data_IF_242272076317
#
_entry.id   IF_242272076317
#
_cell.length_a   1.000
_cell.length_b   1.000
_cell.length_c   1.000
_cell.angle_alpha   90.00
_cell.angle_beta   90.00
_cell.angle_gamma   90.00
#
_symmetry.space_group_name_H-M   'P 1'
#
loop_
_entity.id
_entity.type
_entity.pdbx_description
1 polymer ?
#
# COMPACT_ATOMS: atom_id res chain seq x y z
N UNK A 1 -0.80 -24.83 6.23
CA UNK A 1 -1.85 -23.35 6.72
C UNK A 1 -3.57 -24.20 6.76
N UNK A 2 -4.07 -24.10 8.19
CA UNK A 2 -5.56 -24.73 8.29
C UNK A 2 -6.37 -23.73 7.64
N UNK A 3 -7.60 -24.05 7.10
CA UNK A 3 -8.78 -24.32 5.99
C UNK A 3 -9.87 -23.29 6.81
N UNK A 4 -9.39 -21.94 6.70
CA UNK A 4 -10.38 -21.25 7.88
C UNK A 4 -11.46 -20.15 6.59
N UNK A 5 -11.64 -20.51 5.39
CA UNK A 5 -12.67 -20.52 5.22
C UNK A 5 -14.11 -20.63 4.27
N UNK A 6 -14.59 -21.67 5.47
CA UNK A 6 -15.83 -21.89 5.60
C UNK A 6 -16.82 -21.60 6.30
N UNK A 7 -17.00 -20.12 5.81
CA UNK A 7 -18.46 -19.83 5.98
C UNK A 7 -19.16 -20.37 5.46
N UNK A 8 -19.77 -21.67 5.97
CA UNK A 8 -20.84 -22.77 5.10
C UNK A 8 -22.10 -22.11 4.51
N UNK A 9 -22.15 -22.10 3.35
CA UNK A 9 -23.55 -21.88 3.26
C UNK A 9 -25.13 -21.78 3.75
N UNK A 10 -24.71 -22.79 4.90
CA UNK A 10 -25.51 -22.45 6.35
C UNK A 10 -25.34 -21.63 6.92
N UNK A 11 -24.24 -20.39 7.37
CA UNK A 11 -24.49 -19.72 8.10
C UNK A 11 -24.74 -18.32 7.02
N UNK A 12 -25.08 -18.34 5.76
CA UNK A 12 -25.37 -17.66 5.38
C UNK A 12 -26.81 -17.78 5.60
N UNK A 13 -27.47 -19.26 5.25
CA UNK A 13 -28.74 -19.08 5.33
C UNK A 13 -29.59 -19.36 6.91
N UNK A 14 -28.42 -19.44 7.74
CA UNK A 14 -29.05 -18.93 9.52
C UNK A 14 -29.58 -17.36 9.21
N UNK A 15 -28.06 -16.90 8.87
CA UNK A 15 -28.50 -14.82 8.19
C UNK A 15 -29.56 -14.67 7.81
N UNK A 16 -29.88 -14.87 7.04
CA UNK A 16 -30.91 -14.96 5.97
C UNK A 16 -32.17 -14.95 6.57
N UNK A 17 -32.36 -16.38 7.77
CA UNK A 17 -33.78 -16.85 8.59
C UNK A 17 -33.73 -15.90 9.70
N UNK A 18 -32.39 -15.70 10.24
CA UNK A 18 -33.08 -14.63 11.24
C UNK A 18 -33.41 -13.46 11.25
N UNK A 19 -32.91 -12.79 10.06
CA UNK A 19 -33.13 -11.39 9.24
C UNK A 19 -34.96 -11.47 8.78
N UNK A 20 -35.26 -12.54 8.41
CA UNK A 20 -36.60 -12.72 7.95
C UNK A 20 -37.54 -12.92 9.11
N UNK A 21 -36.78 -13.52 10.63
CA UNK A 21 -37.67 -13.11 11.44
C UNK A 21 -37.95 -11.88 12.34
N UNK A 22 -36.46 -11.26 12.33
CA UNK A 22 -36.34 -9.52 12.66
C UNK A 22 -37.44 -8.97 11.81
N UNK A 23 -37.55 -9.04 10.28
CA UNK A 23 -38.23 -8.46 9.08
C UNK A 23 -39.92 -8.72 9.90
N UNK A 24 -40.20 -10.00 10.32
CA UNK A 24 -41.71 -10.29 10.91
C UNK A 24 -42.05 -9.61 11.97
N UNK A 25 -41.25 -9.49 12.71
CA UNK A 25 -41.33 -9.06 13.95
C UNK A 25 -41.34 -7.61 14.08
N UNK A 26 -40.95 -7.08 12.92
CA UNK A 26 -40.65 -5.48 12.69
C UNK A 26 -42.13 -4.95 12.26
N UNK A 27 -42.61 -6.05 10.98
CA UNK A 27 -43.63 -5.89 10.68
C UNK A 27 -45.23 -5.70 11.85
N UNK A 28 -44.81 -6.95 12.68
CA UNK A 28 -46.22 -7.04 13.68
C UNK A 28 -45.74 -6.04 14.77
N UNK A 29 -44.91 -5.52 15.24
CA UNK A 29 -44.68 -4.33 15.97
C UNK A 29 -44.78 -3.15 15.63
N UNK A 30 -45.07 -2.73 14.16
CA UNK A 30 -45.35 -1.19 13.52
C UNK A 30 -46.88 -1.28 13.62
N UNK A 31 -48.23 -2.06 13.14
CA UNK A 31 -48.80 -2.68 13.20
C UNK A 31 -49.44 -2.29 14.58
N UNK A 32 -48.91 -1.98 15.73
CA UNK A 32 -49.75 -1.69 17.18
C UNK A 32 -49.34 -0.24 17.10
N UNK A 33 -48.77 0.77 16.59
CA UNK A 33 -48.60 2.24 16.73
C UNK A 33 -49.09 3.20 15.73
N UNK A 34 -49.33 4.49 16.26
CA UNK A 34 -49.68 5.64 15.19
C UNK A 34 -48.80 6.66 16.27
N UNK A 35 -48.34 8.36 15.68
CA UNK A 35 -47.85 8.38 14.67
C UNK A 35 -46.97 9.36 14.44
N UNK A 36 -45.92 8.75 14.04
CA UNK A 36 -44.91 9.86 12.46
C UNK A 36 -46.18 9.57 11.84
N UNK A 37 -45.74 10.88 10.85
CA UNK A 37 -46.52 11.19 9.85
C UNK A 37 -46.13 10.54 8.35
N UNK A 38 -46.09 9.07 8.93
CA UNK A 38 -45.31 7.94 7.83
C UNK A 38 -46.93 7.36 7.20
N UNK A 39 -47.90 8.10 7.64
CA UNK A 39 -49.36 7.19 7.32
C UNK A 39 -49.71 7.04 5.23
N UNK A 40 -49.34 7.71 4.96
CA UNK A 40 -48.92 7.13 2.90
C UNK A 40 -48.48 6.36 2.13
N UNK A 41 -47.57 5.56 3.42
CA UNK A 41 -46.92 4.20 3.01
C UNK A 41 -48.14 3.23 2.76
N UNK A 42 -48.32 2.42 2.38
CA UNK A 42 -49.24 0.87 2.07
C UNK A 42 -48.80 -0.17 2.50
N UNK A 43 -48.97 -0.92 2.96
CA UNK A 43 -48.96 -2.58 2.98
C UNK A 43 -47.39 -2.78 1.99
N UNK A 44 -47.76 -2.23 0.89
CA UNK A 44 -47.11 -2.68 -0.17
C UNK A 44 -45.91 -2.19 -0.74
N UNK A 45 -46.08 -0.82 -0.11
CA UNK A 45 -45.04 -0.17 -0.40
C UNK A 45 -43.64 -0.72 0.64
N UNK A 46 -44.13 -1.32 1.66
CA UNK A 46 -42.89 -1.74 2.77
C UNK A 46 -42.29 -3.28 2.11
N UNK A 47 -43.54 -4.01 2.04
CA UNK A 47 -42.90 -4.94 0.79
C UNK A 47 -41.95 -4.83 -0.25
N UNK A 48 -42.31 -3.75 -1.20
CA UNK A 48 -41.30 -3.23 -2.05
C UNK A 48 -39.80 -3.16 -1.41
N UNK A 49 -40.10 -2.37 -0.95
CA UNK A 49 -39.02 -1.15 -0.14
C UNK A 49 -37.89 -2.61 0.45
N UNK A 50 -38.78 -3.22 1.14
CA UNK A 50 -37.85 -4.76 1.86
C UNK A 50 -37.04 -5.88 0.57
N UNK A 51 -38.05 -5.84 -0.10
CA UNK A 51 -37.29 -6.90 -1.51
C UNK A 51 -36.33 -6.28 -2.17
N UNK A 52 -36.50 -4.89 -2.34
CA UNK A 52 -35.01 -3.69 -2.74
C UNK A 52 -33.58 -3.81 -1.82
N UNK A 53 -34.53 -3.84 -0.41
CA UNK A 53 -33.00 -3.93 0.17
C UNK A 53 -32.38 -5.45 0.13
N UNK A 54 -33.36 -6.60 0.35
CA UNK A 54 -33.11 -8.34 0.46
C UNK A 54 -31.72 -7.66 -1.13
N UNK A 55 -32.68 -7.17 -2.22
CA UNK A 55 -31.54 -7.67 -3.31
C UNK A 55 -30.35 -6.64 -3.17
N UNK A 56 -30.12 -6.13 -2.76
CA UNK A 56 -28.98 -5.07 -2.83
C UNK A 56 -28.00 -5.60 -1.68
N UNK A 57 -28.72 -5.84 -0.64
CA UNK A 57 -27.36 -6.80 0.61
C UNK A 57 -27.19 -7.93 -0.12
N UNK A 58 -28.18 -8.65 -1.17
CA UNK A 58 -27.99 -10.25 -1.61
C UNK A 58 -26.61 -9.94 -2.90
N UNK A 59 -26.90 -9.14 -3.32
CA UNK A 59 -25.73 -8.33 -4.27
C UNK A 59 -24.36 -8.20 -3.83
N UNK A 60 -24.73 -7.08 -3.21
CA UNK A 60 -23.21 -7.02 -1.91
C UNK A 60 -22.62 -8.36 -1.40
N UNK A 61 -23.23 -8.84 -0.87
CA UNK A 61 -22.86 -10.58 0.07
C UNK A 61 -21.72 -11.36 -1.48
N UNK A 62 -22.89 -11.88 -2.41
CA UNK A 62 -22.46 -12.47 -3.28
C UNK A 62 -20.83 -12.19 -4.19
N UNK A 63 -20.81 -10.50 -4.22
CA UNK A 63 -19.65 -10.20 -4.45
C UNK A 63 -18.80 -9.62 -4.08
N UNK A 64 -19.24 -9.39 -2.29
CA UNK A 64 -18.02 -9.32 -1.28
C UNK A 64 -17.14 -10.45 -0.90
N UNK A 65 -18.06 -11.51 -1.19
CA UNK A 65 -17.31 -12.98 -1.22
C UNK A 65 -16.31 -13.29 -2.25
N UNK A 66 -16.95 -12.74 -3.61
CA UNK A 66 -15.84 -13.09 -4.71
C UNK A 66 -14.63 -12.26 -4.69
N UNK A 67 -14.88 -10.90 -4.39
CA UNK A 67 -14.06 -9.90 -4.60
C UNK A 67 -13.51 -9.04 -3.31
N UNK A 68 -12.99 -9.67 -2.71
CA UNK A 68 -12.43 -9.33 -1.33
C UNK A 68 -11.78 -7.90 -1.26
N UNK A 69 -10.98 -7.00 -2.42
CA UNK A 69 -10.30 -5.76 -2.64
C UNK A 69 -11.54 -4.67 -2.77
N UNK A 70 -12.96 -4.97 -3.40
CA UNK A 70 -13.64 -4.17 -3.89
C UNK A 70 -15.20 -4.12 -2.64
N UNK A 71 -14.84 -4.93 -2.03
CA UNK A 71 -15.74 -4.60 -0.72
C UNK A 71 -16.12 -3.03 -0.39
N UNK A 72 -15.20 -2.08 -0.25
CA UNK A 72 -15.30 -1.19 0.38
C UNK A 72 -16.52 0.31 -0.96
N UNK A 73 -15.52 -0.40 -2.43
CA UNK A 73 -16.25 0.02 -3.55
C UNK A 73 -18.19 -0.56 -3.73
N UNK A 74 -18.05 -1.80 -3.31
CA UNK A 74 -18.90 -2.58 -3.15
C UNK A 74 -20.54 -1.55 -2.06
N UNK A 75 -20.17 -1.87 -1.38
CA UNK A 75 -20.55 -1.17 0.13
C UNK A 75 -21.46 0.39 -0.96
N UNK A 76 -20.81 1.46 -1.70
CA UNK A 76 -21.11 2.32 -2.11
C UNK A 76 -22.16 1.76 -3.62
N UNK A 77 -22.03 0.99 -4.24
CA UNK A 77 -22.75 1.00 -5.26
C UNK A 77 -23.82 0.10 -4.83
N UNK A 78 -24.11 -0.91 -3.64
CA UNK A 78 -24.60 -1.17 -3.26
C UNK A 78 -26.19 -0.54 -2.68
N UNK A 79 -25.84 0.38 -1.93
CA UNK A 79 -26.38 1.65 -1.48
C UNK A 79 -27.07 2.66 -2.17
N UNK A 80 -26.14 2.65 -3.21
CA UNK A 80 -26.90 3.80 -4.59
C UNK A 80 -28.21 3.00 -5.04
N UNK A 81 -28.00 1.73 -5.67
CA UNK A 81 -29.02 0.61 -6.08
C UNK A 81 -30.25 1.10 -5.07
N UNK A 82 -30.05 0.49 -4.34
CA UNK A 82 -30.88 0.64 -2.75
C UNK A 82 -31.82 2.25 -2.69
N UNK A 83 -31.35 3.17 -2.79
CA UNK A 83 -31.70 4.33 -2.63
C UNK A 83 -32.13 4.67 -4.06
N UNK A 84 -31.72 4.25 -5.16
CA UNK A 84 -32.68 4.85 -6.44
C UNK A 84 -33.69 3.98 -6.91
N UNK A 85 -33.60 3.03 -6.31
CA UNK A 85 -34.68 2.52 -6.75
C UNK A 85 -36.11 2.61 -5.61
N UNK A 86 -35.65 2.56 -4.26
CA UNK A 86 -36.46 3.05 -3.34
C UNK A 86 -37.16 4.56 -3.80
N UNK A 87 -36.12 5.41 -3.96
CA UNK A 87 -36.74 6.61 -4.30
C UNK A 87 -37.74 6.55 -6.06
N UNK A 88 -37.11 6.15 -6.78
CA UNK A 88 -38.24 5.80 -7.61
C UNK A 88 -39.67 5.15 -7.91
N UNK A 89 -39.11 3.88 -7.04
CA UNK A 89 -40.99 3.50 -6.58
C UNK A 89 -41.46 4.47 -6.16
N UNK A 90 -41.08 5.15 -4.71
CA UNK A 90 -42.07 6.39 -4.02
C UNK A 90 -42.67 7.09 -5.18
N UNK A 91 -41.57 7.71 -6.20
CA UNK A 91 -42.52 8.45 -6.83
C UNK A 91 -43.11 8.22 -8.15
N UNK A 92 -42.93 7.39 -8.58
CA UNK A 92 -43.66 6.72 -9.48
C UNK A 92 -44.78 6.01 -8.71
N UNK A 93 -45.52 5.14 -7.51
CA UNK A 93 -46.48 5.13 -6.90
C UNK A 93 -47.41 6.21 -6.92
N UNK A 94 -46.99 7.46 -6.97
CA UNK A 94 -47.62 8.35 -6.73
C UNK A 94 -48.36 9.55 -7.76
N UNK A 95 -47.58 8.73 -9.21
CA UNK A 95 -48.03 10.13 -10.62
C UNK A 95 -48.44 8.74 -11.57
N UNK A 96 -48.18 7.50 -11.55
CA UNK A 96 -48.70 6.78 -12.97
C UNK A 96 -49.67 5.57 -12.43
N UNK A 97 -50.08 5.22 -13.47
CA UNK A 97 -50.96 4.19 -13.20
C UNK A 97 -50.03 2.90 -13.92
N UNK A 98 -49.15 3.00 -14.56
CA UNK A 98 -48.23 1.60 -15.31
C UNK A 98 -47.07 2.03 -14.89
N UNK A 99 -46.35 2.09 -13.67
CA UNK A 99 -45.04 2.11 -13.25
C UNK A 99 -44.04 1.19 -14.15
N UNK A 100 -44.21 -0.52 -14.08
CA UNK A 100 -43.83 -1.37 -14.53
C UNK A 100 -42.91 -1.42 -15.28
N UNK A 101 -42.90 -1.04 -17.08
CA UNK A 101 -42.11 -0.53 -17.57
C UNK A 101 -40.87 -0.07 -17.30
N UNK A 102 -41.30 1.32 -17.11
CA UNK A 102 -40.44 2.06 -16.65
C UNK A 102 -39.26 1.71 -15.31
N UNK A 103 -39.81 0.82 -14.19
CA UNK A 103 -39.00 0.51 -13.77
C UNK A 103 -38.07 -0.81 -13.90
N UNK A 104 -38.68 -1.68 -14.74
CA UNK A 104 -38.12 -2.84 -15.55
C UNK A 104 -36.71 -2.44 -16.51
N UNK A 105 -36.76 -0.62 -17.14
CA UNK A 105 -35.89 0.03 -17.88
C UNK A 105 -34.75 0.34 -16.67
N UNK A 106 -35.39 1.04 -15.20
CA UNK A 106 -34.55 1.54 -14.48
C UNK A 106 -33.54 0.59 -13.81
N UNK A 107 -34.22 -0.54 -13.73
CA UNK A 107 -33.74 -1.65 -13.01
C UNK A 107 -32.47 -2.66 -13.90
N UNK A 108 -32.51 -2.14 -15.12
CA UNK A 108 -31.76 -2.75 -16.13
C UNK A 108 -30.57 -1.71 -16.13
N UNK A 109 -31.34 -0.23 -16.10
CA UNK A 109 -30.29 0.52 -16.55
C UNK A 109 -28.79 0.59 -15.15
N UNK A 110 -29.54 0.26 -13.95
CA UNK A 110 -28.90 0.02 -13.00
C UNK A 110 -27.69 -0.96 -12.72
N UNK A 111 -28.23 -2.03 -13.27
CA UNK A 111 -27.68 -3.32 -13.64
C UNK A 111 -26.10 -2.96 -14.56
N UNK A 112 -26.21 -2.47 -15.54
CA UNK A 112 -25.29 -1.48 -16.65
C UNK A 112 -24.27 -0.85 -16.34
N UNK A 113 -24.76 0.17 -15.11
CA UNK A 113 -24.02 1.07 -14.16
C UNK A 113 -23.05 0.30 -13.69
N UNK A 114 -23.90 -0.72 -12.56
CA UNK A 114 -23.21 -1.33 -11.35
C UNK A 114 -21.99 -2.08 -12.10
N UNK A 115 -22.34 -3.17 -13.39
CA UNK A 115 -21.23 -3.82 -14.03
C UNK A 115 -19.82 -2.82 -14.41
N UNK A 116 -20.16 -1.93 -14.97
CA UNK A 116 -18.80 -0.70 -15.14
C UNK A 116 -18.61 -0.73 -14.76
N UNK A 117 -19.21 -0.17 -13.30
CA UNK A 117 -18.29 0.08 -12.36
C UNK A 117 -17.29 -1.42 -11.50
N UNK A 118 -18.19 -2.15 -11.33
CA UNK A 118 -17.46 -3.44 -10.81
C UNK A 118 -16.13 -3.80 -11.72
N UNK A 119 -16.29 -3.79 -13.06
CA UNK A 119 -15.51 -4.23 -13.85
C UNK A 119 -14.46 -3.14 -14.13
N UNK A 120 -14.53 -1.96 -13.59
CA UNK A 120 -13.50 -0.85 -13.76
C UNK A 120 -12.58 -0.53 -12.32
N UNK A 121 -13.51 -1.17 -11.47
CA UNK A 121 -12.51 -1.61 -10.30
C UNK A 121 -11.64 -2.82 -10.14
N UNK A 122 -12.37 -3.47 -10.89
CA UNK A 122 -11.57 -5.15 -10.69
C UNK A 122 -10.08 -4.63 -11.79
N UNK A 123 -10.45 -4.14 -12.44
CA UNK A 123 -9.29 -3.69 -13.92
C UNK A 123 -8.58 -2.59 -13.14
N UNK A 124 -8.93 -1.76 -12.30
CA UNK A 124 -7.63 -0.81 -11.49
C UNK A 124 -7.19 -1.73 -10.77
N UNK A 125 -7.75 -2.55 -9.68
CA UNK A 125 -6.83 -3.89 -8.95
C UNK A 125 -5.90 -4.68 -9.50
N UNK A 126 -6.28 -5.47 -10.70
CA UNK A 126 -5.30 -5.83 -11.66
C UNK A 126 -4.16 -4.83 -11.83
N UNK A 127 -4.36 -4.10 -12.58
CA UNK A 127 -3.54 -3.39 -13.74
C UNK A 127 -2.50 -2.50 -12.19
N UNK A 128 -2.55 -2.49 -10.95
CA UNK A 128 -1.25 -1.93 -9.89
C UNK A 128 -1.00 -3.32 -9.56
N UNK A 129 -1.75 -4.37 -9.90
CA UNK A 129 -0.87 -5.92 -9.24
C UNK A 129 0.17 -6.06 -10.56
N UNK A 130 -0.38 -5.88 -12.12
CA UNK A 130 0.49 -5.71 -13.61
C UNK A 130 1.84 -5.07 -13.20
N UNK A 131 0.76 -3.90 -12.53
CA UNK A 131 2.23 -2.71 -12.68
C UNK A 131 3.56 -3.27 -11.77
N UNK A 132 2.72 -3.36 -10.32
CA UNK A 132 4.23 -4.15 -9.47
C UNK A 132 4.93 -5.31 -9.56
N UNK A 133 4.19 -6.16 -10.19
CA UNK A 133 4.76 -7.26 -10.86
C UNK A 133 5.93 -6.56 -12.00
N UNK A 134 5.46 -6.04 -12.75
CA UNK A 134 6.88 -5.48 -14.01
C UNK A 134 7.48 -4.60 -13.11
N UNK A 135 7.78 -3.87 -12.04
CA UNK A 135 8.60 -2.84 -11.36
C UNK A 135 9.37 -4.03 -10.31
N UNK A 136 8.60 -5.49 -9.95
CA UNK A 136 9.66 -6.49 -9.41
C UNK A 136 10.68 -7.27 -10.40
N UNK A 137 10.00 -7.51 -11.49
CA UNK A 137 10.18 -8.29 -12.39
C UNK A 137 11.75 -7.60 -13.38
N UNK A 138 11.44 -6.30 -13.46
CA UNK A 138 12.10 -5.27 -14.10
C UNK A 138 13.61 -5.11 -12.98
N UNK A 139 13.11 -4.99 -12.03
CA UNK A 139 14.26 -4.63 -10.80
C UNK A 139 15.36 -6.33 -10.61
N UNK A 140 14.30 -6.91 -10.59
CA UNK A 140 15.33 -8.67 -10.29
C UNK A 140 16.15 -8.72 -12.02
N UNK A 141 16.02 -8.21 -12.68
CA UNK A 141 16.36 -9.28 -14.02
C UNK A 141 17.33 -7.60 -14.99
N UNK A 142 17.29 -6.15 -13.78
CA UNK A 142 18.04 -5.10 -14.43
C UNK A 142 19.64 -5.44 -13.85
N UNK A 143 20.05 -5.74 -15.12
CA UNK A 143 21.71 -5.63 -15.12
C UNK A 143 22.21 -4.29 -14.09
N UNK A 144 21.95 -3.06 -14.65
CA UNK A 144 22.49 -2.27 -13.75
C UNK A 144 22.07 -2.45 -11.99
N UNK A 145 21.03 -2.70 -11.74
CA UNK A 145 20.63 -3.28 -10.74
C UNK A 145 22.00 -3.98 -10.03
N UNK A 146 21.88 -5.31 -10.62
CA UNK A 146 22.51 -6.33 -10.35
C UNK A 146 24.49 -5.69 -10.02
N UNK A 147 24.58 -4.73 -11.19
CA UNK A 147 25.89 -4.44 -11.19
C UNK A 147 26.38 -3.73 -9.92
N UNK A 148 25.39 -2.61 -9.55
CA UNK A 148 25.72 -1.40 -8.63
C UNK A 148 25.81 -2.61 -7.43
N UNK A 149 24.76 -3.50 -6.77
CA UNK A 149 24.90 -4.36 -6.01
C UNK A 149 26.35 -5.08 -5.64
N UNK A 150 26.40 -5.54 -6.70
CA UNK A 150 27.90 -6.15 -6.91
C UNK A 150 29.16 -4.94 -6.56
N UNK A 151 29.36 -4.01 -7.13
CA UNK A 151 30.08 -3.15 -7.33
C UNK A 151 30.01 -2.69 -5.21
N UNK A 152 28.90 -2.49 -4.92
CA UNK A 152 28.73 -2.28 -3.44
C UNK A 152 29.09 -3.58 -2.76
N UNK A 153 28.69 -4.86 -2.42
CA UNK A 153 28.81 -5.64 -2.32
C UNK A 153 30.79 -6.11 -2.11
N UNK A 154 31.43 -5.94 -3.49
CA UNK A 154 32.86 -6.10 -3.75
C UNK A 154 33.76 -4.87 -2.86
N UNK A 155 33.25 -3.85 -2.89
CA UNK A 155 34.12 -2.71 -1.97
C UNK A 155 33.73 -2.58 -0.35
N UNK A 156 32.72 -3.22 -0.36
CA UNK A 156 32.20 -2.91 1.38
C UNK A 156 32.19 -4.25 2.27
N UNK A 157 31.83 -5.71 1.43
CA UNK A 157 30.94 -6.56 2.03
C UNK A 157 29.50 -6.82 1.77
N UNK A 158 28.83 -8.25 2.98
CA UNK A 158 27.89 -7.74 2.73
C UNK A 158 27.22 -7.46 4.29
N UNK A 159 26.47 -6.99 4.24
CA UNK A 159 25.90 -6.18 5.89
C UNK A 159 26.74 -5.11 6.54
N UNK A 160 27.67 -4.77 6.12
CA UNK A 160 28.72 -3.82 6.25
C UNK A 160 28.03 -2.29 6.19
N UNK A 161 27.56 -1.48 6.98
CA UNK A 161 27.47 -0.23 7.23
C UNK A 161 28.25 1.08 6.87
N UNK A 162 28.07 2.18 5.56
CA UNK A 162 29.15 2.74 5.07
C UNK A 162 29.21 4.11 6.34
N UNK A 163 30.17 3.92 6.92
CA UNK A 163 31.40 5.16 7.35
C UNK A 163 31.04 6.63 7.03
N UNK A 164 30.60 7.35 7.83
CA UNK A 164 30.47 8.60 7.70
C UNK A 164 31.01 9.75 6.08
N UNK A 165 32.12 9.25 7.26
CA UNK A 165 33.30 10.38 6.12
C UNK A 165 33.61 9.90 5.07
N UNK A 166 32.49 8.31 4.49
CA UNK A 166 32.74 8.45 3.09
C UNK A 166 31.51 9.01 2.38
N UNK A 167 30.50 9.02 2.90
CA UNK A 167 29.31 10.01 2.42
C UNK A 167 29.72 11.25 1.93
N UNK A 168 30.19 11.96 2.82
CA UNK A 168 30.91 13.43 2.59
C UNK A 168 31.69 13.66 1.45
N UNK A 169 32.51 12.48 1.19
CA UNK A 169 33.46 12.68 -0.07
C UNK A 169 32.43 12.58 -1.64
N UNK A 170 31.78 11.61 -1.46
CA UNK A 170 30.87 11.19 -2.49
C UNK A 170 30.02 12.53 -2.94
N UNK A 171 29.72 12.88 -2.22
CA UNK A 171 28.60 14.29 -2.68
C UNK A 171 29.62 15.54 -3.23
N UNK A 172 30.77 15.15 -3.00
CA UNK A 172 31.84 16.38 -2.62
C UNK A 172 32.86 16.03 -3.94
N UNK A 173 33.25 14.72 -4.85
CA UNK A 173 33.94 14.63 -5.18
C UNK A 173 34.05 15.63 -7.04
N UNK A 174 32.99 16.13 -6.97
CA UNK A 174 32.69 17.12 -8.28
C UNK A 174 33.89 18.17 -8.26
N UNK A 175 34.00 18.67 -6.74
CA UNK A 175 34.65 19.98 -6.35
C UNK A 175 36.35 19.65 -5.79
N UNK A 176 36.48 18.30 -4.85
CA UNK A 176 37.55 18.08 -4.87
C UNK A 176 38.62 17.73 -5.57
N UNK A 177 39.78 17.99 -5.77
CA UNK A 177 40.96 17.27 -6.80
C UNK A 177 41.15 15.72 -6.00
N UNK A 178 41.61 15.12 -7.06
CA UNK A 178 41.78 13.78 -6.89
C UNK A 178 42.69 13.48 -5.88
N UNK A 179 42.51 12.82 -4.68
CA UNK A 179 43.41 12.53 -3.88
C UNK A 179 44.81 12.09 -4.56
N UNK A 180 45.66 12.52 -4.21
CA UNK A 180 47.24 11.54 -4.45
C UNK A 180 47.44 10.74 -3.32
N UNK A 181 47.31 9.46 -4.12
CA UNK A 181 47.99 8.28 -3.33
C UNK A 181 49.49 7.72 -3.39
N UNK A 182 49.84 7.64 -2.26
CA UNK A 182 51.37 7.25 -2.72
C UNK A 182 52.03 6.19 -3.05
N UNK A 183 50.83 5.46 -3.06
CA UNK A 183 50.68 3.65 -3.99
C UNK A 183 49.60 3.51 -4.98
N UNK A 184 49.23 2.91 -5.57
CA UNK A 184 49.05 2.99 -6.98
C UNK A 184 47.59 1.68 -6.67
N UNK A 185 47.85 0.60 -5.68
CA UNK A 185 47.41 -0.14 -4.83
C UNK A 185 45.93 0.76 -4.34
N UNK A 186 46.34 1.38 -3.28
CA UNK A 186 45.51 1.94 -2.07
C UNK A 186 44.57 3.15 -3.34
N UNK A 187 45.02 3.32 -4.48
CA UNK A 187 43.94 4.57 -5.36
C UNK A 187 43.18 3.33 -5.90
N UNK A 188 43.50 2.25 -6.59
CA UNK A 188 42.55 1.52 -7.09
C UNK A 188 41.41 1.14 -5.96
N UNK A 189 42.32 0.56 -4.82
CA UNK A 189 40.80 -0.16 -3.56
C UNK A 189 40.26 1.18 -3.19
N UNK A 190 40.49 2.73 -3.04
CA UNK A 190 39.54 3.99 -2.78
C UNK A 190 38.82 3.64 -3.67
N UNK A 191 39.17 3.64 -4.83
CA UNK A 191 38.02 3.91 -6.11
C UNK A 191 36.81 2.95 -6.58
N UNK A 192 37.14 1.69 -5.56
CA UNK A 192 36.22 0.68 -5.55
C UNK A 192 34.84 1.00 -4.61
N UNK A 193 35.60 1.55 -3.38
CA UNK A 193 34.84 2.09 -1.93
C UNK A 193 33.75 3.64 -2.72
N UNK A 194 34.43 3.73 -3.57
CA UNK A 194 33.40 5.24 -4.44
C UNK A 194 32.61 4.76 -5.29
N UNK A 195 32.74 4.08 -6.21
CA UNK A 195 31.81 3.06 -7.23
C UNK A 195 30.78 2.34 -6.59
N UNK A 196 31.02 1.80 -5.02
CA UNK A 196 30.12 1.07 -4.25
C UNK A 196 28.97 2.40 -3.55
N UNK A 197 29.86 3.50 -3.22
CA UNK A 197 28.87 4.06 -2.61
C UNK A 197 27.49 4.82 -3.44
N UNK A 198 28.31 5.17 -5.22
CA UNK A 198 27.05 5.41 -5.95
C UNK A 198 26.46 4.60 -6.10
N UNK A 199 26.38 2.96 -6.21
CA UNK A 199 25.79 2.28 -6.57
C UNK A 199 24.83 2.04 -5.00
N UNK A 200 25.13 1.97 -3.84
CA UNK A 200 24.10 2.20 -2.78
C UNK A 200 23.20 3.56 -2.57
N UNK A 201 23.68 4.65 -3.36
CA UNK A 201 22.61 5.80 -3.57
C UNK A 201 22.20 5.20 -4.63
N UNK A 202 22.04 5.17 -5.93
CA UNK A 202 20.84 4.30 -6.98
C UNK A 202 20.11 3.44 -6.13
N UNK A 203 20.46 2.22 -5.26
CA UNK A 203 19.55 1.64 -4.74
C UNK A 203 18.83 1.88 -4.05
N UNK A 204 19.00 2.96 -3.16
CA UNK A 204 18.09 3.81 -2.32
C UNK A 204 17.07 4.87 -3.21
N UNK A 205 17.63 5.35 -4.04
CA UNK A 205 16.77 6.35 -5.15
C UNK A 205 15.95 5.21 -5.15
N UNK A 206 16.01 4.00 -5.94
CA UNK A 206 15.13 3.11 -6.45
C UNK A 206 14.18 2.77 -5.48
N UNK A 207 14.29 2.51 -4.34
CA UNK A 207 13.27 2.22 -3.18
C UNK A 207 12.65 3.64 -2.49
N UNK A 208 13.26 4.63 -2.69
CA UNK A 208 12.85 6.16 -2.72
C UNK A 208 11.39 6.64 -3.89
N UNK A 209 11.56 5.37 -4.93
CA UNK A 209 11.08 6.09 -5.67
C UNK A 209 9.52 4.64 -5.71
N UNK A 210 9.57 3.65 -5.43
CA UNK A 210 9.50 2.49 -5.39
C UNK A 210 8.10 3.35 -4.59
N UNK A 211 8.94 3.50 -2.94
CA UNK A 211 8.11 3.96 -1.83
C UNK A 211 6.82 4.83 -2.01
N UNK A 212 7.10 6.27 -2.89
CA UNK A 212 6.07 7.29 -3.46
C UNK A 212 5.27 6.56 -4.47
N UNK A 213 4.87 5.42 -5.00
CA UNK A 213 4.21 4.47 -5.60
C UNK A 213 3.25 3.57 -5.11
N UNK A 214 3.97 3.16 -3.65
CA UNK A 214 3.31 2.28 -2.83
C UNK A 214 2.57 3.53 -2.09
N UNK A 215 2.69 4.53 -1.48
CA UNK A 215 2.73 5.06 -0.55
C UNK A 215 1.16 6.34 -1.42
N UNK A 216 1.10 6.38 -2.45
CA UNK A 216 0.28 6.91 -3.53
C UNK A 216 -1.14 6.10 -4.04
N UNK A 217 -0.77 4.54 -3.49
CA UNK A 217 -1.17 3.45 -4.35
C UNK A 217 -1.54 3.27 -5.46
N UNK A 218 -0.18 3.31 -6.28
CA UNK A 218 -0.25 2.39 -7.88
C UNK A 218 0.15 1.43 -7.59
N UNK A 219 1.05 1.23 -6.47
CA UNK A 219 1.98 -0.20 -6.77
C UNK A 219 0.96 -0.76 -5.58
N UNK A 220 0.92 -2.01 -5.27
CA UNK A 220 0.37 -2.95 -4.65
C UNK A 220 1.55 -3.26 -3.17
N UNK A 221 1.02 -2.83 -2.04
CA UNK A 221 1.76 -2.49 -0.61
C UNK A 221 1.89 -4.01 -0.28
N UNK A 222 0.74 -5.08 -0.33
CA UNK A 222 1.12 -6.14 0.19
C UNK A 222 2.72 -6.61 -0.35
N UNK A 223 1.89 -7.10 -1.64
CA UNK A 223 3.27 -7.82 -2.51
C UNK A 223 4.28 -7.23 -2.46
N UNK A 224 4.52 -5.63 -2.60
CA UNK A 224 5.97 -5.05 -2.40
C UNK A 224 6.37 -5.05 -0.83
N UNK A 225 5.97 -5.34 0.50
CA UNK A 225 5.95 -5.87 1.93
C UNK A 225 6.41 -7.40 1.34
N UNK A 226 5.77 -8.55 0.75
CA UNK A 226 6.17 -9.54 0.95
C UNK A 226 7.77 -10.25 0.44
N UNK A 227 7.81 -8.74 -1.12
CA UNK A 227 9.07 -9.19 -1.67
C UNK A 227 10.47 -8.64 -0.99
N UNK A 228 9.80 -6.95 -1.02
CA UNK A 228 11.15 -5.76 -0.29
C UNK A 228 11.48 -5.71 1.04
N UNK A 229 10.53 -6.15 1.71
CA UNK A 229 10.57 -5.80 3.32
C UNK A 229 11.96 -6.08 3.79
N UNK A 230 12.71 -7.12 3.51
CA UNK A 230 14.15 -7.53 3.88
C UNK A 230 14.79 -6.80 3.79
N UNK A 231 14.82 -6.57 1.91
CA UNK A 231 15.77 -5.74 1.37
C UNK A 231 15.90 -4.25 1.80
N UNK A 232 14.37 -4.01 1.93
CA UNK A 232 14.49 -2.45 2.22
C UNK A 232 15.21 -1.82 3.92
N UNK A 233 15.14 -2.66 5.03
CA UNK A 233 15.54 -2.92 5.83
C UNK A 233 16.92 -2.94 5.87
N UNK A 234 17.63 -3.91 4.83
CA UNK A 234 19.15 -4.33 4.87
C UNK A 234 19.48 -2.63 4.31
N UNK A 235 18.67 -2.14 2.68
CA UNK A 235 19.49 -0.51 2.78
C UNK A 235 19.54 -0.05 3.44
N UNK A 236 18.61 0.07 4.22
CA UNK A 236 18.20 1.50 5.26
C UNK A 236 19.66 0.92 6.50
N UNK A 237 19.97 0.26 6.60
CA UNK A 237 21.26 -0.40 7.48
C UNK A 237 22.78 -0.35 6.99
N UNK A 238 22.94 -0.21 5.84
CA UNK A 238 23.79 -0.33 4.94
C UNK A 238 24.02 1.52 4.35
N UNK A 239 22.85 2.27 4.42
CA UNK A 239 22.85 3.38 3.99
C UNK A 239 22.95 4.53 4.93
N UNK A 240 22.95 4.27 5.75
CA UNK A 240 22.47 4.73 7.38
C UNK A 240 22.58 6.39 7.19
N UNK A 241 23.98 6.43 7.24
CA UNK A 241 24.97 7.90 7.29
C UNK A 241 24.74 8.67 6.02
N UNK A 242 24.33 7.81 4.95
CA UNK A 242 23.98 8.25 3.58
C UNK A 242 22.94 9.18 3.55
N UNK A 243 21.88 8.45 3.83
CA UNK A 243 20.42 8.68 4.00
C UNK A 243 20.22 10.40 4.88
N UNK A 244 21.57 10.35 6.49
CA UNK A 244 21.18 11.81 8.01
C UNK A 244 22.21 12.55 6.67
N UNK A 245 23.04 12.22 5.57
CA UNK A 245 23.70 13.26 4.71
C UNK A 245 23.06 14.18 4.10
N UNK A 246 22.55 13.46 3.37
CA UNK A 246 21.32 13.49 2.01
C UNK A 246 20.31 14.80 3.18
N UNK A 247 19.63 14.04 4.53
CA UNK A 247 18.51 15.12 4.84
C UNK A 247 19.08 16.17 5.40
N UNK A 248 20.52 16.49 5.72
CA UNK A 248 20.73 17.48 6.52
C UNK A 248 21.08 18.69 5.23
N UNK A 249 21.09 17.99 4.01
CA UNK A 249 21.46 19.21 3.07
C UNK A 249 20.10 19.21 1.96
N UNK A 250 19.04 18.32 2.00
CA UNK A 250 17.27 18.56 1.92
C UNK A 250 17.03 17.60 2.89
N UNK A 251 15.46 18.55 3.33
CA UNK A 251 15.14 18.10 4.93
C UNK A 251 13.93 16.81 4.35
N UNK A 252 13.71 16.80 2.83
CA UNK A 252 12.75 16.34 2.04
C UNK A 252 14.09 15.10 1.76
N UNK A 253 14.70 14.90 1.83
CA UNK A 253 15.39 13.36 1.05
C UNK A 253 15.19 12.47 1.81
N UNK A 254 14.35 11.36 0.94
CA UNK A 254 14.33 9.80 1.38
C UNK A 254 12.99 9.85 2.59
N UNK A 255 12.45 10.70 2.34
CA UNK A 255 10.98 11.37 3.06
C UNK A 255 10.14 9.92 3.00
N UNK A 256 9.96 9.45 1.71
CA UNK A 256 9.19 8.13 1.38
C UNK A 256 9.48 7.04 1.98
N UNK A 257 10.73 6.89 1.85
CA UNK A 257 11.55 5.24 2.09
C UNK A 257 11.16 5.83 3.56
N UNK A 258 11.50 6.18 4.21
CA UNK A 258 11.51 6.30 5.95
C UNK A 258 10.03 6.08 5.74
N UNK A 259 9.29 6.71 5.70
CA UNK A 259 7.42 7.04 5.49
C UNK A 259 7.12 5.34 5.52
N UNK A 260 7.89 4.71 4.80
CA UNK A 260 7.08 3.66 4.29
C UNK A 260 7.82 2.07 5.06
N UNK A 261 8.92 2.64 5.88
CA UNK A 261 9.81 1.89 6.67
C UNK A 261 8.70 1.63 7.87
N UNK A 262 8.31 2.66 8.26
CA UNK A 262 7.54 2.97 9.56
C UNK A 262 5.83 2.38 9.12
N UNK A 263 5.66 2.18 7.91
CA UNK A 263 3.99 1.69 7.65
C UNK A 263 4.14 -0.01 7.56
N UNK A 264 5.45 -0.68 7.62
CA UNK A 264 6.09 -1.70 7.78
C UNK A 264 5.67 -2.53 8.37
N UNK A 265 6.19 -1.18 9.64
CA UNK A 265 6.20 -1.70 10.91
C UNK A 265 7.89 -1.73 11.47
N UNK A 266 8.34 -1.33 10.62
CA UNK A 266 10.52 -1.22 11.27
C UNK A 266 9.68 -0.28 12.04
N UNK A 267 10.77 0.51 12.58
CA UNK A 267 11.39 1.43 13.46
C UNK A 267 12.59 1.70 12.18
N UNK A 268 12.40 3.03 11.83
CA UNK A 268 13.94 3.61 10.90
C UNK A 268 14.47 4.10 11.78
N UNK A 269 15.68 3.00 11.47
CA UNK A 269 17.30 3.96 12.61
C UNK A 269 17.36 5.21 11.94
N UNK A 270 16.98 6.20 11.31
CA UNK A 270 17.33 7.14 11.03
C UNK A 270 16.41 8.19 11.83
N UNK A 271 15.37 7.83 12.03
CA UNK A 271 14.48 8.17 13.25
C UNK A 271 14.64 8.13 14.10
N UNK A 272 15.33 6.94 14.59
CA UNK A 272 15.66 6.18 16.27
C UNK A 272 16.96 7.11 16.50
N UNK A 273 17.99 7.53 15.82
CA UNK A 273 19.15 8.00 15.76
C UNK A 273 19.23 9.67 15.74
N UNK A 274 17.81 10.03 15.47
CA UNK A 274 17.72 11.69 14.77
C UNK A 274 18.52 12.90 15.90
N UNK A 275 18.58 12.36 16.90
CA UNK A 275 19.55 13.36 17.84
C UNK A 275 20.79 13.43 18.06
N UNK A 276 21.51 12.47 17.72
CA UNK A 276 22.79 11.83 18.13
C UNK A 276 23.51 12.59 16.95
N UNK A 277 24.70 12.68 17.30
CA UNK A 277 25.73 13.07 16.21
C UNK A 277 26.54 11.24 15.43
N UNK A 278 26.96 12.27 14.64
CA UNK A 278 27.48 10.78 14.09
C UNK A 278 28.71 10.47 14.55
N UNK A 279 29.45 10.99 15.11
CA UNK A 279 30.75 10.13 16.24
C UNK A 279 30.24 9.82 17.61
N UNK A 280 29.11 10.70 17.73
CA UNK A 280 28.56 9.83 18.73
C UNK A 280 27.79 7.85 18.87
N UNK A 281 27.39 7.99 17.19
CA UNK A 281 26.85 6.54 17.09
C UNK A 281 28.04 6.11 16.67
N UNK A 282 29.19 5.97 16.03
CA UNK A 282 30.00 5.44 15.76
C UNK A 282 31.10 5.03 16.55
N UNK A 283 30.95 5.46 18.01
CA UNK A 283 30.98 5.40 19.25
C UNK A 283 30.47 4.52 20.86
N UNK A 284 29.41 4.45 19.93
CA UNK A 284 27.79 3.53 20.55
C UNK A 284 27.91 2.58 20.90
N UNK A 285 28.49 1.52 21.52
CA UNK A 285 28.64 0.21 21.90
C UNK A 285 27.34 -0.51 21.11
N UNK A 286 26.25 -0.29 21.38
CA UNK A 286 24.80 -0.94 21.31
C UNK A 286 24.80 -0.88 19.89
N UNK A 287 25.44 0.16 19.46
CA UNK A 287 25.11 0.34 17.46
C UNK A 287 26.55 -0.49 16.85
N UNK A 288 27.76 -0.63 17.33
CA UNK A 288 28.72 -1.09 16.58
C UNK A 288 28.64 -3.09 17.29
N UNK A 289 28.02 -3.25 18.44
CA UNK A 289 27.66 -4.51 18.26
C UNK A 289 26.18 -5.37 17.05
N UNK A 290 25.41 -4.35 16.94
CA UNK A 290 24.36 -4.71 16.04
C UNK A 290 25.13 -4.15 14.14
N UNK A 291 25.85 -3.49 14.36
CA UNK A 291 26.64 -2.86 12.89
C UNK A 291 28.13 -2.90 12.77
N UNK A 292 28.46 -3.73 11.90
CA UNK A 292 29.94 -3.66 11.48
C UNK A 292 29.93 -2.34 10.52
N UNK A 293 30.78 -1.47 10.88
CA UNK A 293 31.52 0.00 10.25
C UNK A 293 31.96 -0.27 9.40
N UNK A 294 32.40 0.39 8.58
CA UNK A 294 33.46 0.17 6.94
C UNK A 294 34.33 1.01 7.60
N UNK A 295 35.91 0.45 6.84
CA UNK A 295 37.06 1.42 6.70
C UNK A 295 37.11 2.81 6.71
N UNK A 296 37.58 4.07 7.42
CA UNK A 296 37.76 5.18 7.27
C UNK A 296 38.13 5.85 5.92
N UNK A 297 38.07 6.27 4.78
CA UNK A 297 38.80 7.11 3.88
C UNK A 297 40.59 7.20 3.88
N UNK A 298 40.49 7.54 5.17
CA UNK A 298 42.33 8.14 5.73
C UNK A 298 43.02 6.82 5.73
N UNK A 299 42.52 5.47 5.93
CA UNK A 299 42.87 4.91 6.32
C UNK A 299 44.23 4.52 4.85
N UNK A 300 43.09 4.86 3.81
CA UNK A 300 43.87 4.91 2.44
C UNK A 300 44.65 5.85 1.88
N UNK A 301 45.15 6.80 2.55
CA UNK A 301 45.79 8.17 2.41
C UNK A 301 46.99 7.99 2.65
N UNK A 302 47.45 7.04 4.07
CA UNK A 302 49.14 6.86 4.45
C UNK A 302 49.47 5.73 3.76
#
# INVERSE_FOLDING_TARGET
MKNDNKFSLQNVIYILVIFSIIFLIGVLFFCQTKPFNIRSLNRRDWLYISLILLFSFSFYLVLSIKYEEIKKSLVVISTAMFLTLSIYYYLMSKISMEYQTTLSLLVSSLFICAGWWTQSTINRSSQRKSHTLNLIMNQRFSDLYMRKNDDLVKAFGMNITVHPDWSDRVFKIKDQPKPSFQNPLYASEYFSYVEGIKGLSYLLNFYEFAAVGILKGDLDDKMMKECFSGAVCRIEKRAFFLIRYSIARDPNAYENFIKLMTKWGNESLVIKYKDKTDDTICNDSSFIDIFTISKKPTEFLK
#
